data_IF_790611878816
#
_entry.id   IF_790611878816
#
_cell.length_a   1.000
_cell.length_b   1.000
_cell.length_c   1.000
_cell.angle_alpha   90.00
_cell.angle_beta   90.00
_cell.angle_gamma   90.00
#
_symmetry.space_group_name_H-M   'P 1'
#
loop_
_entity.id
_entity.type
_entity.pdbx_description
1 polymer ?
#
# COMPACT_ATOMS: atom_id res chain seq x y z
N UNK A 1 21.36 4.82 -21.74
CA UNK A 1 19.56 4.60 -21.48
C UNK A 1 19.50 3.34 -20.93
N UNK A 2 19.33 3.21 -19.62
CA UNK A 2 18.91 2.03 -18.85
C UNK A 2 17.08 2.32 -18.42
N UNK A 3 16.26 1.95 -19.01
CA UNK A 3 15.31 2.14 -18.60
C UNK A 3 15.42 1.89 -17.09
N UNK A 4 14.87 2.56 -16.21
CA UNK A 4 14.58 2.26 -14.99
C UNK A 4 13.40 1.70 -14.77
N UNK A 5 14.08 -0.12 -14.64
CA UNK A 5 13.17 -0.95 -14.17
C UNK A 5 12.37 -0.59 -12.67
N UNK A 6 11.12 -0.06 -13.06
CA UNK A 6 10.29 0.60 -11.40
C UNK A 6 10.92 -1.33 -10.12
N UNK A 7 11.32 -0.50 -9.25
CA UNK A 7 11.87 -1.84 -8.63
C UNK A 7 10.81 -2.26 -7.87
N UNK A 8 9.87 -3.13 -7.75
CA UNK A 8 8.50 -3.36 -7.42
C UNK A 8 9.22 -4.33 -6.49
N UNK A 9 9.99 -5.01 -5.69
CA UNK A 9 10.47 -5.93 -4.60
C UNK A 9 9.42 -5.05 -3.33
N UNK A 10 9.03 -3.85 -3.01
CA UNK A 10 8.32 -3.52 -2.22
C UNK A 10 6.86 -3.75 -2.50
N UNK A 11 6.48 -4.17 -3.65
CA UNK A 11 4.97 -4.58 -4.11
C UNK A 11 4.37 -5.73 -4.42
N UNK A 12 4.09 -7.02 -3.20
CA UNK A 12 3.55 -7.64 -3.69
C UNK A 12 2.10 -8.11 -4.40
N UNK A 13 2.06 -8.06 -5.33
CA UNK A 13 -0.11 -8.85 -6.10
C UNK A 13 0.31 -10.27 -5.85
N UNK A 14 -0.69 -10.65 -5.20
CA UNK A 14 -1.30 -11.97 -4.92
C UNK A 14 -1.69 -12.49 -6.60
N UNK A 15 -1.64 -13.36 -7.30
CA UNK A 15 -1.17 -13.59 -8.67
C UNK A 15 -3.61 -14.31 -8.87
N UNK A 16 -3.45 -14.76 -7.64
CA UNK A 16 -5.22 -15.09 -7.58
C UNK A 16 -5.89 -13.90 -7.60
N UNK A 17 -5.63 -12.87 -7.74
CA UNK A 17 -6.55 -11.47 -7.47
C UNK A 17 -6.77 -11.08 -6.31
N UNK A 18 -6.22 -11.83 -5.20
CA UNK A 18 -7.16 -11.42 -3.87
C UNK A 18 -6.83 -10.68 -3.21
N UNK A 19 -5.21 -9.76 -3.03
CA UNK A 19 -4.58 -8.92 -2.62
C UNK A 19 -3.56 -8.68 -2.96
N UNK A 20 -3.31 -7.13 -2.52
CA UNK A 20 -1.95 -6.44 -3.03
C UNK A 20 -1.08 -6.21 -1.70
N UNK A 21 0.11 -6.43 -1.34
CA UNK A 21 0.52 -5.90 0.01
C UNK A 21 2.19 -5.05 -0.31
N UNK A 22 2.15 -4.03 0.63
CA UNK A 22 3.36 -3.27 0.38
C UNK A 22 4.11 -3.71 1.45
N UNK A 23 5.63 -3.39 1.23
CA UNK A 23 6.54 -3.39 2.32
C UNK A 23 6.84 -1.85 2.62
N UNK A 24 6.93 -1.29 3.66
CA UNK A 24 7.20 0.10 3.64
C UNK A 24 8.24 0.16 4.94
N UNK A 25 9.59 0.31 4.83
CA UNK A 25 10.20 1.02 5.59
C UNK A 25 10.02 2.26 6.90
N UNK A 26 9.29 1.55 8.23
CA UNK A 26 9.68 2.74 9.02
C UNK A 26 10.48 4.06 9.23
N UNK A 27 11.78 3.53 9.12
CA UNK A 27 12.41 4.69 9.00
C UNK A 27 12.18 5.81 8.63
N UNK A 28 11.62 5.62 6.76
CA UNK A 28 11.07 6.80 6.25
C UNK A 28 9.81 7.54 6.56
N UNK A 29 9.32 6.26 6.47
CA UNK A 29 7.28 6.59 7.02
C UNK A 29 7.03 6.40 8.41
N UNK A 30 7.35 7.11 9.42
CA UNK A 30 6.69 6.90 11.44
C UNK A 30 5.26 5.75 10.89
N UNK A 31 4.93 5.28 11.96
CA UNK A 31 3.86 4.19 11.93
C UNK A 31 2.51 4.86 11.80
N UNK A 32 2.71 6.58 12.62
CA UNK A 32 1.12 7.19 12.60
C UNK A 32 0.80 7.91 10.94
N UNK A 33 1.89 7.78 9.94
CA UNK A 33 2.01 8.47 8.68
C UNK A 33 0.99 7.02 7.86
N UNK A 34 2.20 6.02 7.79
CA UNK A 34 1.18 4.86 7.30
C UNK A 34 -0.09 4.83 8.12
N UNK A 35 -0.39 5.03 9.12
CA UNK A 35 -1.84 4.25 9.12
C UNK A 35 -2.54 5.60 8.98
N UNK A 36 -2.33 6.55 8.97
CA UNK A 36 -3.31 7.78 8.59
C UNK A 36 -3.23 7.58 6.77
N UNK A 37 -2.48 6.91 6.28
CA UNK A 37 -2.43 6.91 5.00
C UNK A 37 -3.42 5.60 4.25
N UNK A 38 -3.68 4.61 5.20
CA UNK A 38 -4.37 3.64 5.34
C UNK A 38 -5.44 4.22 5.64
N UNK A 39 -5.88 4.56 6.55
CA UNK A 39 -7.35 5.51 6.81
C UNK A 39 -8.13 6.40 5.55
N UNK A 40 -7.19 7.19 4.87
CA UNK A 40 -7.38 8.13 4.09
C UNK A 40 -7.35 6.97 2.68
N UNK A 41 -6.86 5.94 2.29
CA UNK A 41 -7.36 5.27 1.39
C UNK A 41 -8.61 4.27 1.24
N UNK A 42 -8.69 4.13 2.87
CA UNK A 42 -10.02 3.32 2.90
C UNK A 42 -11.52 4.05 2.84
N UNK A 43 -10.61 5.33 2.93
CA UNK A 43 -12.28 6.25 2.81
C UNK A 43 -12.47 6.72 1.36
N UNK A 44 -11.55 6.67 0.75
CA UNK A 44 -10.88 7.02 -0.71
C UNK A 44 -12.04 5.90 -1.58
N UNK A 45 -11.32 4.81 -1.20
CA UNK A 45 -11.99 3.22 -1.75
C UNK A 45 -13.42 3.23 -1.19
N UNK A 46 -14.35 3.84 -0.41
CA UNK A 46 -15.13 3.87 -0.03
C UNK A 46 -15.88 2.59 0.70
N UNK A 47 -14.36 1.98 1.51
CA UNK A 47 -14.66 0.95 2.35
C UNK A 47 -14.82 -0.31 1.85
N UNK A 48 -14.39 -0.26 -0.09
CA UNK A 48 -14.46 -1.37 -0.82
C UNK A 48 -13.36 -2.25 -0.62
N UNK A 49 -12.27 -1.59 0.38
CA UNK A 49 -11.45 -2.72 0.50
C UNK A 49 -10.96 -3.04 1.76
N UNK A 50 -10.37 -4.39 2.43
CA UNK A 50 -9.88 -3.99 4.20
C UNK A 50 -8.51 -4.08 4.04
N UNK A 51 -8.47 -3.27 5.32
CA UNK A 51 -6.74 -3.10 5.09
C UNK A 51 -6.29 -3.65 6.55
N UNK A 52 -4.96 -4.46 6.04
CA UNK A 52 -3.97 -5.43 7.45
C UNK A 52 -2.65 -4.65 7.40
N UNK A 53 -2.82 -3.81 8.32
CA UNK A 53 -1.02 -3.38 9.10
C UNK A 53 -0.78 -4.13 9.61
N UNK A 54 0.54 -5.17 9.28
CA UNK A 54 0.85 -5.69 10.10
C UNK A 54 2.61 -5.48 9.65
N UNK A 55 3.44 -6.35 11.14
CA UNK A 55 4.96 -5.99 11.07
C UNK A 55 5.71 -5.36 12.41
N UNK A 56 6.74 -5.10 12.57
CA UNK A 56 7.56 -4.43 13.58
C UNK A 56 8.09 -3.21 12.81
N UNK A 57 7.78 -2.09 13.59
CA UNK A 57 7.49 -0.29 13.26
C UNK A 57 9.21 -0.01 13.69
N UNK A 58 9.68 -0.81 14.17
CA UNK A 58 11.56 -0.58 14.17
C UNK A 58 12.49 -0.95 12.82
N UNK A 59 11.72 -2.66 12.36
CA UNK A 59 11.73 -3.01 10.99
C UNK A 59 11.24 -2.66 10.12
N UNK A 60 10.40 -3.21 10.06
CA UNK A 60 9.35 -3.08 8.39
C UNK A 60 7.82 -3.36 8.83
N UNK A 61 7.20 -2.57 8.34
CA UNK A 61 5.59 -2.79 8.29
C UNK A 61 4.91 -3.19 6.79
N UNK A 62 3.96 -4.33 6.98
CA UNK A 62 3.65 -4.67 5.87
C UNK A 62 2.09 -4.58 5.59
N UNK A 63 1.83 -3.54 4.72
CA UNK A 63 0.21 -3.00 4.30
C UNK A 63 -0.25 -4.11 3.37
N UNK A 64 -1.27 -4.67 3.58
CA UNK A 64 -1.95 -5.66 2.76
C UNK A 64 -3.26 -4.94 2.75
N UNK A 65 -4.27 -5.38 1.97
CA UNK A 65 -5.49 -4.52 0.52
C UNK A 65 -5.95 -5.74 0.17
N UNK A 66 -7.27 -5.75 0.60
CA UNK A 66 -8.07 -7.09 0.35
C UNK A 66 -8.97 -6.60 -0.05
N UNK A 67 -9.70 -6.79 -1.37
CA UNK A 67 -10.69 -6.22 -2.19
C UNK A 67 -12.19 -7.01 -1.51
N UNK A 68 -13.11 -6.32 -1.23
CA UNK A 68 -14.24 -7.11 -0.79
C UNK A 68 -15.31 -7.71 -1.69
N UNK A 69 -15.30 -6.64 -3.32
CA UNK A 69 -16.58 -7.51 -4.05
C UNK A 69 -15.72 -8.64 -4.67
N UNK A 70 -14.60 -9.25 -4.28
CA UNK A 70 -13.85 -10.53 -5.32
C UNK A 70 -12.48 -10.17 -5.35
N UNK A 71 -11.99 -11.01 -6.52
CA UNK A 71 -10.74 -10.82 -6.81
C UNK A 71 -10.71 -9.92 -8.14
N UNK A 72 -9.79 -9.12 -8.07
CA UNK A 72 -9.86 -8.40 -8.93
C UNK A 72 -8.59 -8.49 -9.65
N UNK A 73 -8.23 -7.59 -11.17
CA UNK A 73 -7.09 -7.48 -12.01
C UNK A 73 -5.84 -7.19 -11.40
N UNK A 74 -4.76 -7.89 -11.50
CA UNK A 74 -3.43 -6.84 -11.37
C UNK A 74 -3.43 -5.61 -11.65
N UNK A 75 -4.03 -4.97 -12.89
CA UNK A 75 -4.01 -3.49 -12.61
C UNK A 75 -4.85 -2.85 -11.53
N UNK A 76 -5.90 -3.64 -11.21
CA UNK A 76 -6.60 -2.90 -10.02
C UNK A 76 -5.85 -3.13 -9.02
N UNK A 77 -5.21 -4.01 -8.69
CA UNK A 77 -4.57 -4.20 -7.82
C UNK A 77 -3.53 -3.16 -7.39
N UNK A 78 -2.27 -3.37 -8.46
CA UNK A 78 -1.56 -2.19 -8.42
C UNK A 78 -1.76 -0.76 -8.33
N UNK A 79 -3.12 -0.34 -8.62
CA UNK A 79 -3.64 0.59 -8.67
C UNK A 79 -3.92 1.09 -7.14
N UNK A 80 -4.32 0.58 -6.80
CA UNK A 80 -4.68 0.35 -5.01
C UNK A 80 -3.17 0.59 -4.45
N UNK A 81 -2.16 0.13 -5.04
CA UNK A 81 -0.89 0.12 -4.00
C UNK A 81 -0.57 1.69 -4.75
N UNK A 82 -0.59 1.91 -5.71
CA UNK A 82 0.29 3.30 -6.32
C UNK A 82 -0.65 4.22 -5.58
N UNK A 83 -1.92 4.06 -5.40
CA UNK A 83 -2.95 5.08 -4.25
C UNK A 83 -2.01 4.99 -3.20
N UNK A 84 -1.95 4.23 -2.58
CA UNK A 84 -1.17 4.23 -1.12
C UNK A 84 0.16 4.96 -1.36
N UNK A 85 0.96 4.57 -2.20
CA UNK A 85 1.76 5.17 -2.01
C UNK A 85 1.96 6.66 -2.07
N UNK A 86 1.37 7.74 -3.09
CA UNK A 86 1.08 8.92 -3.27
C UNK A 86 0.69 9.21 -1.80
N UNK A 87 -0.38 8.50 -1.03
CA UNK A 87 -1.01 9.03 0.20
C UNK A 87 -0.05 8.80 0.88
N UNK A 88 1.08 8.22 1.18
CA UNK A 88 2.44 8.35 2.01
C UNK A 88 3.11 9.14 1.82
N UNK A 89 3.43 9.52 0.42
CA UNK A 89 4.16 10.48 0.17
C UNK A 89 3.26 12.21 0.55
N UNK A 90 2.22 12.35 0.41
CA UNK A 90 1.48 13.51 0.36
C UNK A 90 1.10 13.90 2.05
N UNK A 91 0.89 12.46 2.69
CA UNK A 91 0.97 12.81 3.63
C UNK A 91 2.41 12.64 4.84
N UNK A 92 3.52 12.63 4.31
CA UNK A 92 4.30 12.64 5.00
C UNK A 92 5.27 14.45 4.58
N UNK A 93 4.56 14.93 3.69
CA UNK A 93 5.14 16.20 3.16
C UNK A 93 4.78 17.41 4.16
N UNK A 94 3.63 16.74 4.65
CA UNK A 94 2.44 17.92 5.36
C UNK A 94 2.83 17.74 6.92
N UNK A 95 4.18 17.17 7.44
CA UNK A 95 4.34 17.21 8.68
C UNK A 95 5.87 17.67 9.11
#
# INVERSE_FOLDING_TARGET
MTRDKIDTDNIHVNEDGMFVSIRVNPKLYKKHIIMRAADDLLHKEKNKIDVIVNGDPEVEIIVKFIPKEGRKSKEELLRIAYNFNSLLVTTFGKG
#
